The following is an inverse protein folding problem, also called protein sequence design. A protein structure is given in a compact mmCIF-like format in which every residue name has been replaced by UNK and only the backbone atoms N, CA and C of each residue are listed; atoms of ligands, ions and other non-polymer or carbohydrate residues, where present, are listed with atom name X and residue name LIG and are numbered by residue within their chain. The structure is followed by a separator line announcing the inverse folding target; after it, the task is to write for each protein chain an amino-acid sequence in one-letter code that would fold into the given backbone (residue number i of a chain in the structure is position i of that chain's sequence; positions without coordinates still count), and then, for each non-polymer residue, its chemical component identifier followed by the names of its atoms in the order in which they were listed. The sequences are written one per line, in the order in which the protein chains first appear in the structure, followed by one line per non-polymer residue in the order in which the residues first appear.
data_IF_400570326842
#
_entry.id   IF_400570326842
#
_cell.length_a   1.000
_cell.length_b   1.000
_cell.length_c   1.000
_cell.angle_alpha   90.00
_cell.angle_beta   90.00
_cell.angle_gamma   90.00
#
_symmetry.space_group_name_H-M   'P 1'
#
loop_
_entity.id
_entity.type
_entity.pdbx_description
1 polymer ?
#
# COMPACT_ATOMS: atom_id res chain seq x y z
N UNK A 1 8.52 -21.84 14.06
CA UNK A 1 9.15 -20.25 14.08
C UNK A 1 9.18 -19.39 15.05
N UNK A 2 9.86 -18.83 15.98
CA UNK A 2 10.25 -18.14 16.90
C UNK A 2 9.06 -16.99 17.11
N UNK A 3 8.91 -16.78 15.53
CA UNK A 3 8.18 -15.16 15.14
C UNK A 3 7.00 -15.49 13.92
N UNK A 4 6.25 -14.28 14.22
CA UNK A 4 4.75 -14.44 13.37
C UNK A 4 4.90 -13.59 12.61
N UNK A 5 5.09 -13.98 11.32
CA UNK A 5 4.48 -13.18 9.79
C UNK A 5 3.10 -13.16 9.53
N UNK A 6 3.04 -11.70 9.40
CA UNK A 6 2.08 -11.25 9.31
C UNK A 6 1.36 -11.35 7.52
N UNK A 7 0.11 -11.80 6.87
CA UNK A 7 0.27 -11.22 5.73
C UNK A 7 -1.12 -10.51 6.02
N UNK A 8 -0.95 -9.88 5.00
CA UNK A 8 -1.54 -8.50 4.83
C UNK A 8 -2.12 -8.95 3.02
N UNK A 9 -3.57 -8.27 3.19
CA UNK A 9 -3.58 -8.04 1.91
C UNK A 9 -4.91 -6.79 1.59
N UNK A 10 -4.79 -6.36 0.21
CA UNK A 10 -5.82 -5.19 -0.41
C UNK A 10 -7.10 -5.27 0.34
N UNK A 11 -7.67 -4.53 0.30
CA UNK A 11 -9.26 -4.61 0.56
C UNK A 11 -9.43 -4.36 -1.04
N UNK A 12 -10.79 -4.78 -1.33
CA UNK A 12 -11.57 -4.68 -2.34
C UNK A 12 -12.46 -3.56 -2.71
N UNK A 13 -12.35 -2.96 -3.71
CA UNK A 13 -13.30 -1.57 -3.95
C UNK A 13 -12.14 -0.31 -3.65
N UNK A 14 -11.28 -0.68 -3.61
CA UNK A 14 -10.76 0.47 -3.76
C UNK A 14 -9.34 0.80 -5.26
N UNK A 15 -9.30 1.97 -5.86
CA UNK A 15 -8.38 2.21 -6.84
C UNK A 15 -8.11 3.16 -6.96
N UNK A 16 -7.12 3.14 -7.21
CA UNK A 16 -5.92 3.94 -7.51
C UNK A 16 -5.93 5.02 -8.81
N UNK A 17 -6.45 6.27 -8.93
CA UNK A 17 -6.60 7.20 -10.40
C UNK A 17 -5.59 8.18 -9.84
N UNK A 18 -5.52 8.46 -11.56
CA UNK A 18 -4.25 9.68 -11.74
C UNK A 18 -5.62 11.19 -11.76
N UNK A 19 -5.39 11.95 -11.10
CA UNK A 19 -6.38 12.93 -10.98
C UNK A 19 -5.63 14.55 -10.79
N UNK A 20 -5.52 15.18 -12.23
CA UNK A 20 -4.66 16.19 -12.04
C UNK A 20 -3.33 16.32 -11.65
N UNK A 21 -2.60 14.92 -12.17
CA UNK A 21 -1.33 14.82 -11.82
C UNK A 21 -1.00 14.08 -10.27
N UNK A 22 -2.00 13.66 -10.06
CA UNK A 22 -1.86 13.18 -8.96
C UNK A 22 -2.25 11.76 -8.41
N UNK A 23 -1.85 10.80 -7.71
CA UNK A 23 -2.25 9.92 -7.31
C UNK A 23 -3.22 9.33 -6.35
N UNK A 24 -4.39 8.85 -6.56
CA UNK A 24 -5.18 9.06 -5.67
C UNK A 24 -6.28 8.24 -5.35
N UNK A 25 -6.13 7.35 -4.00
CA UNK A 25 -7.06 6.08 -3.91
C UNK A 25 -8.41 6.70 -3.88
N UNK A 26 -9.59 5.84 -4.59
CA UNK A 26 -10.80 5.80 -4.64
C UNK A 26 -11.48 4.96 -3.97
N UNK A 27 -12.36 5.13 -3.51
CA UNK A 27 -13.61 4.04 -2.85
C UNK A 27 -14.42 3.93 -3.89
N UNK A 28 -14.17 2.69 -4.75
CA UNK A 28 -15.27 1.94 -5.92
C UNK A 28 -15.67 1.11 -5.70
N UNK A 29 -17.13 0.96 -5.90
CA UNK A 29 -18.04 -0.32 -5.57
C UNK A 29 -18.26 -0.43 -4.48
N UNK A 30 -18.38 0.14 -3.26
CA UNK A 30 -18.65 -0.10 -1.90
C UNK A 30 -19.51 0.86 -1.66
N UNK A 31 -20.63 -0.16 -0.95
CA UNK A 31 -22.36 0.93 -0.62
C UNK A 31 -22.23 1.70 0.07
N UNK A 32 -21.68 1.81 0.90
CA UNK A 32 -21.43 2.81 1.33
C UNK A 32 -20.32 4.08 1.32
N UNK A 33 -20.48 4.65 0.30
CA UNK A 33 -19.52 5.39 -0.63
C UNK A 33 -19.13 6.50 0.46
N UNK A 34 -18.22 6.87 1.15
CA UNK A 34 -17.71 8.30 1.93
C UNK A 34 -16.62 8.96 0.33
N UNK A 35 -17.49 9.88 -0.17
CA UNK A 35 -16.49 10.66 -0.88
C UNK A 35 -15.44 11.75 -0.57
N UNK A 36 -15.53 11.51 0.94
CA UNK A 36 -14.24 12.74 1.66
C UNK A 36 -13.31 12.05 1.93
N UNK A 37 -13.02 10.49 1.59
CA UNK A 37 -11.83 9.81 1.33
C UNK A 37 -11.27 9.53 0.42
N UNK A 38 -10.56 10.70 -0.12
CA UNK A 38 -9.60 10.76 -0.95
C UNK A 38 -8.16 10.46 -0.46
N UNK A 39 -7.47 9.74 -0.70
CA UNK A 39 -6.17 9.28 -0.36
C UNK A 39 -4.93 9.47 -1.14
N UNK A 40 -4.69 10.62 -1.06
CA UNK A 40 -2.88 10.47 -1.85
C UNK A 40 -2.06 10.07 -1.64
N UNK A 41 -0.88 9.21 -2.70
CA UNK A 41 -0.39 8.47 -2.63
C UNK A 41 1.01 9.53 -3.24
N UNK A 42 2.20 9.20 -2.72
CA UNK A 42 3.53 10.14 -3.44
C UNK A 42 4.01 8.91 -4.89
N UNK A 43 4.54 9.07 -5.35
CA UNK A 43 5.09 8.20 -6.40
C UNK A 43 5.45 6.48 -5.78
N UNK A 44 6.64 6.12 -4.54
CA UNK A 44 6.72 5.31 -3.91
C UNK A 44 5.98 4.75 -3.64
N UNK A 45 4.40 5.14 -2.98
CA UNK A 45 3.23 4.33 -2.38
C UNK A 45 2.73 4.21 -3.46
N UNK A 46 2.62 4.83 -4.97
CA UNK A 46 1.61 4.74 -5.73
C UNK A 46 2.32 3.21 -6.43
N UNK A 47 3.51 3.15 -7.12
CA UNK A 47 4.55 1.78 -6.95
C UNK A 47 4.32 0.64 -6.49
N UNK A 48 4.00 0.65 -5.02
CA UNK A 48 4.20 -0.31 -4.32
C UNK A 48 2.43 -1.10 -4.38
N UNK A 49 1.58 0.15 -3.99
CA UNK A 49 -0.05 0.09 -4.51
C UNK A 49 -0.17 -0.84 -5.65
N UNK A 50 0.11 -0.27 -7.05
CA UNK A 50 0.10 -1.52 -7.77
C UNK A 50 0.81 -2.17 -8.58
N UNK A 51 2.18 -2.46 -7.45
CA UNK A 51 2.79 -4.17 -7.32
C UNK A 51 2.02 -5.22 -6.25
N UNK A 52 1.12 -4.52 -5.65
CA UNK A 52 0.45 -5.30 -4.40
C UNK A 52 -0.46 -5.49 -5.13
N UNK A 53 -1.27 -5.25 -6.28
CA UNK A 53 -2.85 -5.54 -7.03
C UNK A 53 -2.40 -6.55 -7.75
N UNK A 54 -1.10 -7.25 -7.72
CA UNK A 54 -1.38 -8.91 -7.96
C UNK A 54 -0.85 -9.64 -7.88
N UNK A 55 -0.81 -9.29 -6.30
CA UNK A 55 -0.39 -10.62 -5.11
C UNK A 55 -1.48 -10.75 -4.62
N UNK A 56 -1.86 -11.70 -3.75
CA UNK A 56 -3.13 -12.39 -2.79
C UNK A 56 -2.75 -11.97 -1.27
N UNK A 57 -1.48 -11.84 -1.42
CA UNK A 57 -1.11 -11.66 0.16
C UNK A 57 0.42 -10.83 0.21
N UNK A 58 0.60 -10.42 1.14
CA UNK A 58 2.17 -9.64 1.27
C UNK A 58 2.27 -9.21 2.72
N UNK A 59 3.79 -8.88 2.78
CA UNK A 59 4.27 -8.50 4.35
C UNK A 59 4.70 -6.99 4.00
N UNK A 60 5.18 -7.17 4.89
CA UNK A 60 6.41 -5.75 5.19
C UNK A 60 7.82 -6.39 4.23
N UNK A 61 8.35 -6.93 4.81
CA UNK A 61 9.34 -7.52 3.72
C UNK A 61 8.73 -7.59 2.36
N UNK A 62 7.74 -8.27 1.68
CA UNK A 62 7.58 -7.72 0.33
C UNK A 62 7.77 -6.40 -0.06
N UNK A 63 7.13 -5.22 0.94
CA UNK A 63 7.23 -4.00 0.08
C UNK A 63 8.86 -3.79 0.71
N UNK A 64 9.33 -3.93 1.34
CA UNK A 64 10.76 -3.71 1.67
C UNK A 64 11.75 -3.82 0.06
N UNK A 65 11.31 -5.26 -0.15
CA UNK A 65 11.97 -5.94 -1.31
C UNK A 65 11.82 -4.82 -2.53
N UNK A 66 10.01 -4.72 -3.00
CA UNK A 66 9.85 -4.22 -4.07
C UNK A 66 10.53 -2.59 -3.90
N UNK A 67 10.68 -2.00 -2.73
CA UNK A 67 11.74 -0.62 -2.89
C UNK A 67 12.90 -0.65 -3.00
N UNK A 68 13.71 -2.12 -2.49
CA UNK A 68 15.15 -1.95 -2.84
C UNK A 68 15.39 -2.19 -4.07
N UNK A 69 14.06 -2.77 -5.10
CA UNK A 69 14.01 -3.25 -6.51
C UNK A 69 14.13 -2.07 -7.54
N UNK A 70 13.77 -0.94 -6.71
CA UNK A 70 12.75 0.46 -8.25
C UNK A 70 13.67 1.40 -7.42
N UNK A 71 14.27 1.62 -6.15
CA UNK A 71 14.79 2.76 -5.40
C UNK A 71 16.41 2.40 -5.11
N UNK A 72 17.15 3.54 -4.89
CA UNK A 72 18.55 3.26 -4.07
C UNK A 72 18.38 3.20 -2.88
N UNK A 73 18.23 2.32 -1.64
CA UNK A 73 17.58 1.96 -0.76
C UNK A 73 18.30 1.00 -0.18
N UNK A 74 18.62 0.88 1.41
CA UNK A 74 19.27 -0.42 2.00
C UNK A 74 18.04 -1.14 2.39
N UNK A 75 18.08 -2.52 2.76
CA UNK A 75 17.16 -2.80 3.33
C UNK A 75 16.64 -2.42 4.34
N UNK A 76 17.17 -1.97 5.58
CA UNK A 76 16.69 -2.00 6.93
C UNK A 76 15.89 -0.46 6.30
N UNK A 77 16.45 0.11 5.79
CA UNK A 77 15.51 1.65 5.74
C UNK A 77 14.27 1.97 5.13
N UNK A 78 14.63 0.48 4.28
CA UNK A 78 13.28 0.27 3.16
C UNK A 78 12.05 -0.78 4.02
N UNK A 79 13.02 -1.75 5.05
CA UNK A 79 11.57 -2.41 5.84
C UNK A 79 11.22 -1.13 6.67
N UNK A 80 11.86 -0.06 7.18
CA UNK A 80 10.94 1.10 8.04
C UNK A 80 9.84 1.19 7.53
N UNK A 81 10.41 2.29 6.13
CA UNK A 81 9.42 2.84 5.12
C UNK A 81 8.40 2.10 5.48
N UNK A 82 8.50 0.38 4.65
CA UNK A 82 7.39 -0.47 4.40
C UNK A 82 6.47 -0.49 5.88
N UNK A 83 6.81 -0.48 6.87
CA UNK A 83 6.42 -0.78 8.47
C UNK A 83 5.68 0.27 8.20
N UNK A 84 5.87 1.55 8.40
CA UNK A 84 5.22 2.84 8.23
C UNK A 84 4.14 3.06 7.43
N UNK A 85 4.47 2.74 6.04
CA UNK A 85 3.16 2.94 4.68
C UNK A 85 2.02 1.75 5.62
N UNK A 86 2.33 0.78 5.92
CA UNK A 86 1.43 0.03 6.09
C UNK A 86 0.95 0.10 7.57
N UNK A 87 1.22 0.81 8.11
CA UNK A 87 0.29 0.76 9.28
C UNK A 87 -0.57 2.28 9.05
N UNK A 88 -0.14 3.48 8.14
CA UNK A 88 -1.02 4.18 7.79
C UNK A 88 -1.92 3.81 6.93
N UNK A 89 -1.87 2.81 5.93
CA UNK A 89 -2.79 2.44 5.14
C UNK A 89 -3.71 1.34 6.25
N UNK A 90 -3.25 0.43 7.09
CA UNK A 90 -3.82 0.16 8.30
C UNK A 90 -5.48 1.40 8.80
N UNK A 91 -4.57 2.08 8.95
CA UNK A 91 -5.72 3.24 9.71
C UNK A 91 -6.35 3.89 9.06
N UNK A 92 -6.01 3.58 7.44
CA UNK A 92 -6.98 4.35 6.92
C UNK A 92 -7.85 2.91 6.34
N UNK A 93 -7.63 1.85 6.57
CA UNK A 93 -8.66 0.94 6.20
C UNK A 93 -8.40 0.22 4.84
N UNK A 94 -7.14 0.74 4.04
CA UNK A 94 -7.12 0.21 2.75
C UNK A 94 -6.48 -1.41 2.97
N UNK A 95 -5.98 -1.87 3.63
CA UNK A 95 -5.51 -3.20 4.14
C UNK A 95 -6.06 -3.97 4.86
N UNK A 96 -5.87 -5.28 5.14
CA UNK A 96 -6.42 -6.29 6.48
C UNK A 96 -5.18 -6.79 6.83
#
# INVERSE_FOLDING_TARGET
PPYHIIYMKIKEGFTLRDVCGEKVIIAEGLRNLNFSKLINLNESAAYIWNSLQEKEEFTDETIADLLCQEYEVDHATALADAQKLLAEWQEQGLVD
#
